data_IF_989488683796
#
_entry.id   IF_989488683796
#
_cell.length_a   1.000
_cell.length_b   1.000
_cell.length_c   1.000
_cell.angle_alpha   90.00
_cell.angle_beta   90.00
_cell.angle_gamma   90.00
#
_symmetry.space_group_name_H-M   'P 1'
#
loop_
_entity.id
_entity.type
_entity.pdbx_description
1 polymer ?
#
# COMPACT_ATOMS: atom_id res chain seq x y z
N UNK A 1 9.72 9.07 9.98
CA UNK A 1 9.41 10.84 9.66
C UNK A 1 8.18 10.43 8.54
N UNK A 2 6.88 10.93 8.61
CA UNK A 2 5.52 11.03 8.28
C UNK A 2 6.17 11.83 6.72
N UNK A 3 6.37 11.45 5.21
CA UNK A 3 6.16 12.29 4.24
C UNK A 3 5.01 13.26 3.88
N UNK A 4 5.33 14.48 3.61
CA UNK A 4 4.36 15.52 3.53
C UNK A 4 4.15 15.61 1.81
N UNK A 5 2.89 14.78 1.62
CA UNK A 5 2.13 14.34 0.25
C UNK A 5 0.97 15.36 0.21
N UNK A 6 0.39 15.72 1.14
CA UNK A 6 -0.80 16.22 1.17
C UNK A 6 -1.93 15.74 1.62
N UNK A 7 -3.29 15.55 1.14
CA UNK A 7 -4.25 14.84 1.39
C UNK A 7 -4.10 14.31 0.06
N UNK A 8 -3.91 12.89 -0.51
CA UNK A 8 -4.55 12.38 -1.58
C UNK A 8 -5.45 12.02 -2.18
N UNK A 9 -6.37 11.74 -1.29
CA UNK A 9 -7.48 10.81 -1.45
C UNK A 9 -8.48 12.05 -1.66
N UNK A 10 -8.34 12.99 -0.96
CA UNK A 10 -8.84 14.42 -1.26
C UNK A 10 -8.79 14.86 -2.43
N UNK A 11 -7.63 15.18 -2.94
CA UNK A 11 -7.12 15.35 -4.32
C UNK A 11 -8.04 14.53 -5.16
N UNK A 12 -8.02 13.24 -5.42
CA UNK A 12 -8.38 12.43 -6.32
C UNK A 12 -10.26 12.53 -6.02
N UNK A 13 -10.50 12.24 -5.11
CA UNK A 13 -12.08 12.57 -4.84
C UNK A 13 -12.90 13.78 -5.26
N UNK A 14 -12.38 15.06 -4.63
CA UNK A 14 -12.75 16.58 -4.80
C UNK A 14 -12.60 16.74 -6.28
N UNK A 15 -11.25 17.30 -6.18
CA UNK A 15 -10.95 17.44 -7.79
C UNK A 15 -10.68 16.98 -9.04
N UNK A 16 -10.31 15.68 -8.60
CA UNK A 16 -10.22 14.75 -9.86
C UNK A 16 -11.59 13.86 -10.32
N UNK A 17 -12.19 14.03 -9.16
CA UNK A 17 -14.02 13.25 -9.20
C UNK A 17 -13.70 11.35 -9.98
N UNK A 18 -12.37 11.30 -8.86
CA UNK A 18 -12.34 9.53 -9.02
C UNK A 18 -13.67 9.33 -8.43
N UNK A 19 -13.96 7.63 -8.57
CA UNK A 19 -14.88 7.00 -7.69
C UNK A 19 -13.88 6.46 -6.81
N UNK A 20 -13.04 5.72 -7.06
CA UNK A 20 -12.18 5.06 -6.25
C UNK A 20 -10.89 5.94 -5.61
N UNK A 21 -10.67 6.27 -4.54
CA UNK A 21 -9.43 6.90 -4.64
C UNK A 21 -8.43 6.31 -4.26
N UNK A 22 -7.00 6.92 -4.87
CA UNK A 22 -6.01 6.47 -4.14
C UNK A 22 -5.58 6.77 -2.56
N UNK A 23 -4.31 5.82 -2.43
CA UNK A 23 -4.63 5.67 -0.70
C UNK A 23 -3.31 6.81 -0.28
N UNK A 24 -4.01 7.44 1.31
CA UNK A 24 -2.83 8.20 1.96
C UNK A 24 -1.70 7.46 2.82
N UNK A 25 -1.67 6.37 2.79
CA UNK A 25 -0.99 5.35 3.55
C UNK A 25 0.52 5.04 3.04
N UNK A 26 0.95 5.16 4.45
CA UNK A 26 2.17 5.07 4.04
C UNK A 26 2.85 3.63 4.72
N UNK A 27 4.01 2.77 4.20
CA UNK A 27 4.45 1.43 5.34
C UNK A 27 4.85 1.99 6.22
N UNK A 28 4.79 1.30 7.25
CA UNK A 28 5.74 1.34 8.23
C UNK A 28 7.37 0.39 8.56
N UNK A 29 6.77 -0.85 7.51
CA UNK A 29 7.59 -2.04 7.60
C UNK A 29 7.60 -2.93 8.99
N UNK A 30 5.91 -2.85 9.48
CA UNK A 30 5.76 -3.46 10.79
C UNK A 30 4.69 -4.56 10.63
N UNK A 31 4.40 -5.85 10.99
CA UNK A 31 3.32 -6.44 11.42
C UNK A 31 2.97 -6.33 12.57
N UNK A 32 1.86 -6.75 12.92
CA UNK A 32 1.30 -6.83 14.57
C UNK A 32 0.82 -7.90 14.75
N UNK A 33 0.36 -8.33 15.94
CA UNK A 33 0.37 -9.64 16.28
C UNK A 33 -1.15 -9.49 17.22
N UNK A 34 -2.23 -10.01 17.13
CA UNK A 34 -3.21 -9.75 17.40
C UNK A 34 -3.53 -9.88 19.13
N UNK A 35 -3.35 -8.95 20.07
CA UNK A 35 -3.39 -9.27 21.66
C UNK A 35 -1.78 -9.04 22.00
N UNK A 36 -1.03 -8.49 20.98
CA UNK A 36 -0.25 -7.90 21.54
C UNK A 36 -0.35 -6.32 22.18
N UNK A 37 0.43 -5.93 23.17
CA UNK A 37 0.76 -4.55 23.10
C UNK A 37 1.98 -3.58 22.37
N UNK A 38 1.26 -3.07 20.93
CA UNK A 38 2.07 -1.83 20.51
C UNK A 38 2.43 -0.42 20.77
N UNK A 39 3.79 -0.62 21.32
CA UNK A 39 4.15 1.02 21.85
C UNK A 39 4.44 2.33 20.72
N UNK A 40 3.88 2.84 20.35
CA UNK A 40 3.85 3.93 19.51
C UNK A 40 4.18 5.37 19.94
N UNK A 41 5.15 6.08 20.01
CA UNK A 41 5.49 7.48 19.92
C UNK A 41 5.19 8.24 19.01
N UNK A 42 4.65 9.30 19.66
CA UNK A 42 4.73 10.40 18.54
C UNK A 42 5.26 11.88 18.88
N UNK A 43 6.58 12.16 18.41
CA UNK A 43 7.04 13.23 18.28
C UNK A 43 6.53 14.41 17.49
N UNK A 44 5.71 15.44 17.50
CA UNK A 44 5.31 16.15 17.35
C UNK A 44 5.05 18.05 18.22
N UNK A 45 4.94 18.47 17.28
CA UNK A 45 4.87 20.00 17.86
C UNK A 45 3.04 19.90 17.99
N UNK A 46 2.51 21.31 19.38
CA UNK A 46 1.65 21.52 19.07
C UNK A 46 0.51 21.85 18.33
N UNK A 47 1.00 22.81 17.13
CA UNK A 47 0.45 22.45 16.00
C UNK A 47 0.64 21.72 14.73
N UNK A 48 1.06 20.86 14.73
CA UNK A 48 1.31 19.51 14.12
C UNK A 48 0.31 18.69 13.96
N UNK A 49 -0.38 18.03 12.60
CA UNK A 49 -1.41 17.18 12.34
C UNK A 49 -1.00 15.62 13.03
N UNK A 50 -1.88 15.41 13.62
CA UNK A 50 -1.11 14.00 13.96
C UNK A 50 -1.53 12.80 13.07
N UNK A 51 -0.87 11.48 12.72
CA UNK A 51 -1.50 10.76 11.93
C UNK A 51 -2.45 9.39 12.30
N UNK A 52 -2.85 8.91 11.90
CA UNK A 52 -3.68 7.38 12.70
C UNK A 52 -3.06 6.78 12.07
N UNK A 53 -2.87 5.15 12.49
CA UNK A 53 -2.33 4.50 12.76
C UNK A 53 -3.51 3.09 12.39
N UNK A 54 -3.18 2.68 11.28
CA UNK A 54 -3.84 1.68 10.62
C UNK A 54 -3.66 0.61 10.63
N UNK A 55 -4.21 -0.71 10.88
CA UNK A 55 -3.75 -2.74 11.58
C UNK A 55 -4.68 -2.90 9.73
N UNK A 56 -4.32 -3.55 9.20
CA UNK A 56 -4.65 -4.24 7.71
C UNK A 56 -4.37 -5.75 8.59
N UNK A 57 -5.49 -6.61 7.69
CA UNK A 57 -5.45 -8.21 7.96
C UNK A 57 -4.26 -8.15 6.65
N UNK A 58 -3.90 -9.13 6.97
CA UNK A 58 -2.43 -9.42 5.73
C UNK A 58 -3.10 -10.18 4.29
N UNK A 59 -3.61 -10.88 3.89
CA UNK A 59 -4.69 -11.47 3.20
C UNK A 59 -6.29 -11.40 3.40
N UNK A 60 -7.04 -10.48 2.90
CA UNK A 60 -8.39 -10.21 3.02
C UNK A 60 -8.78 -10.94 1.46
N UNK A 61 -10.34 -10.22 1.37
CA UNK A 61 -10.77 -10.57 0.76
C UNK A 61 -11.79 -9.87 0.11
N UNK A 62 -12.28 -8.93 -0.98
CA UNK A 62 -12.75 -7.84 -1.50
C UNK A 62 -13.68 -6.91 0.01
N UNK A 63 -14.63 -6.49 -0.01
CA UNK A 63 -15.85 -5.71 0.51
C UNK A 63 -15.24 -6.56 2.42
N UNK A 64 -14.93 -7.41 2.60
CA UNK A 64 -14.61 -7.72 3.68
C UNK A 64 -13.00 -7.87 4.31
N UNK A 65 -12.63 -7.46 3.45
CA UNK A 65 -10.85 -6.85 4.15
C UNK A 65 -11.13 -6.02 5.35
N UNK A 66 -10.60 -6.37 6.55
CA UNK A 66 -10.44 -5.94 7.95
C UNK A 66 -9.32 -5.13 8.28
N UNK A 67 -9.81 -3.68 8.58
CA UNK A 67 -8.95 -2.73 9.28
C UNK A 67 -9.18 -1.94 10.30
N UNK A 68 -8.49 -1.54 10.81
CA UNK A 68 -9.11 -1.01 12.21
C UNK A 68 -8.12 0.19 12.53
N UNK A 69 -8.37 1.41 12.57
CA UNK A 69 -8.09 2.80 12.40
C UNK A 69 -8.01 3.06 14.07
N UNK A 70 -6.68 4.33 14.50
CA UNK A 70 -6.21 4.56 15.74
C UNK A 70 -5.93 5.78 15.36
N UNK A 71 -6.86 7.04 15.95
CA UNK A 71 -5.91 8.20 15.97
C UNK A 71 -4.90 8.41 17.25
N UNK A 72 -3.25 8.55 16.84
CA UNK A 72 -2.70 9.04 17.92
C UNK A 72 -2.66 10.37 18.66
N UNK A 73 -2.40 9.70 19.75
CA UNK A 73 -1.94 11.30 20.18
C UNK A 73 -0.54 11.28 20.58
N UNK A 74 0.08 12.57 20.90
CA UNK A 74 1.15 13.27 21.05
C UNK A 74 2.08 12.13 22.13
N UNK A 75 3.28 12.10 21.99
CA UNK A 75 3.89 11.45 23.15
C UNK A 75 3.59 9.66 22.73
N UNK A 76 3.89 8.95 23.53
CA UNK A 76 3.37 7.63 23.94
C UNK A 76 1.76 7.12 24.34
N UNK A 77 1.91 6.30 23.45
CA UNK A 77 0.53 5.54 22.68
C UNK A 77 0.53 4.02 23.02
N UNK A 78 -0.35 3.64 23.58
CA UNK A 78 0.14 2.15 24.03
C UNK A 78 -1.49 1.43 23.41
N UNK A 79 -1.23 0.37 22.74
CA UNK A 79 -2.15 -0.16 21.90
C UNK A 79 -2.36 -1.66 21.88
N UNK A 80 -3.73 -2.15 22.19
CA UNK A 80 -3.77 -3.47 22.15
C UNK A 80 -4.15 -4.06 20.82
N UNK A 81 -2.83 -4.54 20.01
CA UNK A 81 -3.55 -4.93 18.74
C UNK A 81 -4.64 -5.64 18.14
N UNK A 82 -5.68 -5.08 17.61
CA UNK A 82 -6.91 -5.68 16.96
C UNK A 82 -6.78 -7.42 16.33
N UNK A 83 -7.54 -7.75 16.86
CA UNK A 83 -7.43 -9.34 16.11
C UNK A 83 -9.15 -8.79 15.08
N UNK A 84 -8.59 -9.15 13.89
CA UNK A 84 -8.94 -8.65 12.41
C UNK A 84 -9.15 -10.26 11.65
N UNK A 85 -9.27 -11.39 12.06
CA UNK A 85 -9.83 -12.57 12.06
C UNK A 85 -11.46 -12.35 11.72
N UNK A 86 -11.68 -12.93 10.64
CA UNK A 86 -13.03 -13.29 10.44
C UNK A 86 -12.92 -14.57 9.66
N UNK A 87 -13.70 -15.57 10.85
CA UNK A 87 -14.08 -17.09 10.69
C UNK A 87 -15.13 -17.14 9.64
N UNK A 88 -15.60 -16.42 8.93
CA UNK A 88 -16.37 -16.74 7.86
C UNK A 88 -16.01 -17.47 6.97
N UNK A 89 -14.50 -16.78 7.07
CA UNK A 89 -13.60 -17.07 5.43
C UNK A 89 -12.74 -18.70 6.01
N UNK A 90 -12.90 -19.45 5.62
CA UNK A 90 -12.27 -20.88 5.64
C UNK A 90 -10.95 -21.06 5.45
N UNK A 91 -9.95 -19.46 5.29
CA UNK A 91 -8.61 -19.56 5.23
C UNK A 91 -8.48 -19.24 6.65
N UNK A 92 -7.57 -19.94 7.20
CA UNK A 92 -6.58 -19.71 8.39
C UNK A 92 -5.30 -18.51 8.12
N UNK A 93 -5.93 -17.36 7.60
CA UNK A 93 -4.92 -16.51 7.50
C UNK A 93 -4.33 -16.24 8.83
N UNK A 94 -3.07 -15.91 9.30
CA UNK A 94 -2.43 -15.51 10.96
C UNK A 94 -3.57 -14.48 11.45
N UNK A 95 -3.93 -14.10 12.01
CA UNK A 95 -4.19 -13.01 12.54
C UNK A 95 -3.08 -12.16 12.26
N UNK A 96 -3.67 -10.69 12.40
CA UNK A 96 -2.89 -9.89 11.70
C UNK A 96 -2.30 -8.98 11.02
N UNK A 97 -1.64 -8.11 10.59
CA UNK A 97 -0.49 -7.58 9.10
C UNK A 97 -0.31 -7.09 9.36
N UNK A 98 0.29 -6.08 8.09
CA UNK A 98 0.75 -4.92 7.81
C UNK A 98 0.51 -3.93 8.76
N UNK A 99 1.55 -3.08 9.30
CA UNK A 99 0.81 -1.64 9.74
C UNK A 99 1.14 -0.15 8.88
N UNK A 100 -0.38 0.75 8.95
CA UNK A 100 0.18 1.58 7.98
C UNK A 100 0.22 2.84 8.89
N UNK A 101 0.45 3.86 8.24
CA UNK A 101 0.22 5.20 8.93
C UNK A 101 -0.71 6.11 7.92
N UNK A 102 -1.81 6.51 8.06
CA UNK A 102 -2.47 7.53 7.06
C UNK A 102 -1.36 9.19 7.36
N UNK A 103 -1.57 9.36 5.82
CA UNK A 103 -0.79 11.00 6.27
C UNK A 103 -1.81 12.16 6.33
N UNK A 104 -1.48 12.88 7.98
CA UNK A 104 -2.43 13.93 8.19
C UNK A 104 -2.27 15.12 7.51
N UNK A 105 -1.15 15.40 6.75
CA UNK A 105 -0.92 16.69 5.87
C UNK A 105 -1.82 16.95 4.77
N UNK A 106 -2.21 18.30 4.90
CA UNK A 106 -3.01 19.05 3.85
C UNK A 106 -1.37 19.72 3.28
N UNK A 107 -2.43 20.78 2.32
CA UNK A 107 -1.75 21.68 1.46
C UNK A 107 -1.24 22.93 2.01
N UNK A 108 -2.32 23.17 2.98
CA UNK A 108 -2.16 24.41 3.85
C UNK A 108 -1.15 23.88 4.81
N UNK A 109 -0.50 22.50 4.98
CA UNK A 109 -0.20 22.64 6.55
C UNK A 109 1.55 23.10 6.69
N UNK A 110 2.11 24.14 7.02
CA UNK A 110 3.62 24.21 6.95
C UNK A 110 4.11 23.88 8.46
N UNK A 111 4.24 22.32 8.62
CA UNK A 111 4.64 22.24 10.08
C UNK A 111 5.84 21.28 9.25
N UNK A 112 6.84 20.99 11.31
CA UNK A 112 7.81 20.47 10.68
C UNK A 112 7.06 18.69 10.58
N UNK A 113 8.12 17.95 10.13
CA UNK A 113 7.71 16.48 9.63
C UNK A 113 7.44 15.67 11.14
N UNK A 114 6.40 15.38 11.32
CA UNK A 114 6.15 14.45 12.54
C UNK A 114 7.02 12.71 12.45
N UNK A 115 7.59 12.84 13.56
CA UNK A 115 8.45 11.40 13.36
C UNK A 115 7.57 10.52 14.43
N UNK A 116 7.18 9.38 13.92
CA UNK A 116 7.09 7.74 14.82
C UNK A 116 8.44 7.11 15.00
N UNK A 117 7.87 6.46 16.32
CA UNK A 117 8.64 5.74 16.51
C UNK A 117 7.96 4.52 17.38
N UNK A 118 8.21 3.17 16.72
CA UNK A 118 6.89 2.23 17.08
C UNK A 118 7.86 0.78 18.15
N UNK A 119 7.65 0.64 18.61
CA UNK A 119 8.27 -0.56 19.85
C UNK A 119 7.02 -1.90 19.85
N UNK A 120 7.41 -3.17 19.78
CA UNK A 120 6.63 -4.29 19.41
C UNK A 120 5.94 -4.33 18.12
N UNK A 121 5.11 -6.16 17.61
CA UNK A 121 5.40 -6.66 16.56
C UNK A 121 6.09 -7.04 16.02
N UNK A 122 6.57 -7.17 14.48
CA UNK A 122 8.04 -7.84 13.99
C UNK A 122 8.07 -7.06 12.78
N UNK A 123 9.25 -6.82 12.67
CA UNK A 123 9.63 -6.02 10.71
C UNK A 123 9.36 -6.93 9.72
N UNK A 124 9.21 -6.65 9.22
CA UNK A 124 9.09 -7.33 7.45
C UNK A 124 9.97 -6.65 6.53
N UNK A 125 10.51 -7.32 5.55
CA UNK A 125 10.73 -7.05 4.29
C UNK A 125 10.65 -5.67 3.48
N UNK A 126 10.78 -4.44 3.55
CA UNK A 126 10.85 -3.33 2.80
C UNK A 126 11.31 -2.99 1.89
N UNK A 127 11.16 -2.66 0.39
CA UNK A 127 11.92 -2.16 -0.75
C UNK A 127 11.05 -0.59 -0.64
N UNK A 128 11.95 0.42 -0.27
CA UNK A 128 11.43 1.67 -1.24
C UNK A 128 12.36 2.30 -2.53
N UNK A 129 11.88 2.75 -3.32
CA UNK A 129 12.27 3.55 -4.69
C UNK A 129 13.64 4.38 -4.25
N UNK A 130 14.51 3.70 -4.52
CA UNK A 130 15.79 4.30 -4.47
C UNK A 130 16.71 3.75 -3.01
N UNK A 131 16.34 3.01 -2.81
CA UNK A 131 16.94 1.46 -1.61
C UNK A 131 17.99 0.78 -2.28
N UNK A 132 18.99 0.18 -1.79
CA UNK A 132 19.88 -0.94 -2.13
C UNK A 132 18.89 -2.12 -2.30
N UNK A 133 19.25 -3.03 -3.60
CA UNK A 133 18.56 -3.90 -3.37
C UNK A 133 18.77 -5.41 -3.02
N UNK A 134 20.08 -5.35 -3.16
CA UNK A 134 21.45 -6.37 -2.39
C UNK A 134 20.74 -6.44 -0.73
N UNK A 135 20.58 -5.59 -0.21
CA UNK A 135 20.71 -5.35 1.48
C UNK A 135 18.82 -5.77 1.36
N UNK A 136 17.76 -5.33 0.20
CA UNK A 136 16.80 -5.83 0.48
C UNK A 136 16.31 -7.39 0.35
N UNK A 137 17.37 -8.02 -0.99
CA UNK A 137 17.05 -9.64 -0.81
C UNK A 137 17.64 -10.29 0.36
N UNK A 138 18.79 -9.60 0.94
CA UNK A 138 19.32 -10.08 2.14
C UNK A 138 18.37 -10.37 3.22
N UNK A 139 17.69 -9.31 3.64
CA UNK A 139 16.60 -8.76 4.45
C UNK A 139 15.61 -9.77 4.08
N UNK A 140 15.09 -9.82 2.96
CA UNK A 140 14.27 -10.61 2.55
C UNK A 140 14.28 -12.36 2.42
N UNK A 141 16.21 -12.76 2.30
CA UNK A 141 16.17 -14.10 2.15
C UNK A 141 15.83 -14.37 3.95
N UNK A 142 16.73 -13.59 5.12
CA UNK A 142 16.54 -13.79 6.37
C UNK A 142 15.12 -13.74 7.11
N UNK A 143 14.21 -12.91 6.50
CA UNK A 143 12.70 -13.25 7.08
C UNK A 143 12.62 -14.19 6.26
N UNK A 144 12.73 -14.79 5.37
CA UNK A 144 12.34 -16.19 5.35
C UNK A 144 12.61 -17.47 6.17
N UNK A 145 13.89 -17.43 6.34
CA UNK A 145 14.51 -18.23 7.51
C UNK A 145 13.62 -18.20 9.00
N UNK A 146 13.13 -16.67 9.11
CA UNK A 146 12.31 -17.13 10.60
C UNK A 146 10.63 -17.03 10.33
N UNK A 147 10.13 -17.09 8.38
CA UNK A 147 8.98 -17.31 8.49
C UNK A 147 8.77 -19.01 8.38
N UNK A 148 9.61 -19.98 7.84
CA UNK A 148 9.61 -20.79 8.12
C UNK A 148 10.47 -21.80 9.24
N UNK A 149 10.89 -21.23 10.13
CA UNK A 149 11.56 -21.43 11.54
C UNK A 149 10.10 -21.52 12.73
N UNK A 150 9.56 -20.64 12.49
CA UNK A 150 8.29 -20.00 13.86
C UNK A 150 6.84 -20.12 12.74
N UNK A 151 6.50 -21.41 12.84
CA UNK A 151 5.11 -21.97 12.32
C UNK A 151 3.78 -21.05 12.73
N UNK A 152 3.04 -20.12 12.29
CA UNK A 152 2.14 -19.54 12.69
C UNK A 152 2.43 -18.09 13.21
N UNK A 153 3.71 -17.51 13.39
CA UNK A 153 3.87 -16.71 14.00
C UNK A 153 4.01 -15.45 13.20
N UNK A 154 5.21 -15.33 11.98
CA UNK A 154 5.05 -14.74 11.12
C UNK A 154 4.21 -14.47 9.63
N UNK A 155 3.80 -13.79 9.13
CA UNK A 155 3.23 -13.78 7.50
C UNK A 155 3.95 -13.61 6.60
N UNK A 156 3.66 -14.36 5.61
CA UNK A 156 4.10 -14.30 4.27
C UNK A 156 4.06 -13.34 3.35
N UNK A 157 4.76 -12.41 3.95
CA UNK A 157 4.42 -10.28 3.55
C UNK A 157 6.08 -10.23 3.06
N UNK A 158 6.03 -9.18 2.27
CA UNK A 158 6.69 -8.12 2.04
C UNK A 158 5.83 -7.32 1.27
N UNK A 159 6.58 -5.81 1.36
CA UNK A 159 6.56 -4.32 0.80
C UNK A 159 7.50 -4.01 -0.03
N UNK A 160 7.30 -3.34 -1.45
CA UNK A 160 7.44 -2.39 -2.31
C UNK A 160 7.30 -0.80 -2.49
N UNK A 161 7.28 0.40 -2.17
CA UNK A 161 6.48 1.30 -2.12
C UNK A 161 7.47 2.42 -3.16
N UNK A 162 6.88 3.00 -4.32
CA UNK A 162 7.61 4.37 -4.99
C UNK A 162 6.75 4.99 -4.27
N UNK A 163 6.35 6.61 -5.40
CA UNK A 163 5.51 7.68 -5.18
C UNK A 163 3.92 7.02 -5.53
N UNK A 164 3.79 5.70 -6.78
CA UNK A 164 2.74 5.99 -7.16
C UNK A 164 1.78 4.17 -6.92
N UNK A 165 2.73 3.83 -6.38
CA UNK A 165 2.46 2.05 -5.97
C UNK A 165 2.65 1.89 -4.26
N UNK A 166 1.82 0.99 -3.75
CA UNK A 166 2.69 0.00 -2.82
C UNK A 166 1.99 -1.45 -3.26
N UNK A 167 2.88 -2.07 -3.07
CA UNK A 167 2.99 -3.32 -3.60
C UNK A 167 2.96 -4.40 -2.14
N UNK A 168 1.82 -4.41 -1.60
CA UNK A 168 1.76 -5.84 -1.08
C UNK A 168 2.02 -7.07 -1.05
N UNK A 169 3.01 -7.58 -1.26
CA UNK A 169 2.60 -9.21 -1.74
C UNK A 169 3.32 -10.68 -0.98
N UNK A 170 3.94 -11.75 -1.31
CA UNK A 170 4.09 -12.55 -0.82
C UNK A 170 5.59 -12.33 -0.60
N UNK A 171 6.46 -12.54 0.25
CA UNK A 171 8.00 -13.37 0.94
C UNK A 171 8.75 -14.04 -0.34
N UNK A 172 7.35 -14.86 -0.22
CA UNK A 172 7.74 -16.39 -0.92
C UNK A 172 7.63 -15.76 -2.54
N UNK A 173 6.96 -15.24 -3.00
CA UNK A 173 6.84 -14.75 -3.96
C UNK A 173 7.62 -13.99 -4.68
N UNK A 174 8.14 -12.75 -3.85
CA UNK A 174 9.30 -12.01 -3.76
C UNK A 174 10.39 -11.91 -3.90
N UNK A 175 10.67 -13.58 -3.11
CA UNK A 175 12.61 -14.15 -2.88
C UNK A 175 12.40 -14.86 -4.65
N UNK A 176 11.07 -15.54 -4.95
CA UNK A 176 11.07 -16.74 -6.69
C UNK A 176 11.61 -14.95 -7.98
N UNK A 177 10.92 -13.54 -7.32
CA UNK A 177 11.29 -12.66 -8.72
C UNK A 177 12.36 -12.07 -8.48
N UNK A 178 12.97 -11.98 -7.21
CA UNK A 178 14.26 -10.79 -7.30
C UNK A 178 15.16 -11.61 -6.56
N UNK A 179 15.31 -12.70 -5.85
CA UNK A 179 16.31 -13.88 -5.46
C UNK A 179 16.81 -14.65 -7.00
N UNK A 180 15.45 -15.52 -6.94
CA UNK A 180 16.14 -17.02 -7.92
C UNK A 180 16.09 -16.38 -8.76
N UNK A 181 15.34 -15.56 -9.74
CA UNK A 181 15.40 -14.85 -11.14
C UNK A 181 15.68 -13.54 -11.08
N UNK A 182 16.69 -12.65 -10.12
CA UNK A 182 17.52 -11.76 -9.90
C UNK A 182 16.43 -10.31 -10.98
N UNK A 183 15.19 -9.98 -10.83
CA UNK A 183 14.57 -9.10 -11.32
C UNK A 183 15.16 -8.30 -10.25
N UNK A 184 14.94 -7.27 -10.70
CA UNK A 184 15.32 -6.03 -10.50
C UNK A 184 14.37 -4.99 -9.28
N UNK A 185 14.15 -4.98 -8.38
CA UNK A 185 13.04 -4.19 -7.64
C UNK A 185 12.52 -2.60 -7.87
N UNK A 186 14.03 -2.45 -7.79
CA UNK A 186 13.83 -0.81 -8.12
C UNK A 186 13.70 -0.40 -9.81
N UNK A 187 13.56 -1.25 -10.84
CA UNK A 187 13.23 -1.15 -11.82
C UNK A 187 11.99 -1.35 -12.18
N UNK A 188 10.76 -2.31 -11.18
CA UNK A 188 9.67 -3.14 -11.02
C UNK A 188 9.20 -1.60 -10.46
N UNK A 189 9.68 -1.13 -9.61
CA UNK A 189 8.55 0.23 -9.01
C UNK A 189 8.87 1.42 -10.38
N UNK A 190 9.83 1.24 -10.49
CA UNK A 190 9.66 2.51 -12.06
C UNK A 190 8.78 2.04 -13.17
N UNK A 191 8.88 0.98 -13.23
CA UNK A 191 7.65 0.35 -14.73
C UNK A 191 6.29 0.59 -13.78
N UNK A 192 6.13 0.01 -12.62
CA UNK A 192 4.61 0.69 -12.26
C UNK A 192 4.33 2.28 -12.25
N UNK A 193 5.40 2.98 -12.04
CA UNK A 193 5.08 4.38 -12.08
C UNK A 193 4.49 4.79 -13.14
N UNK A 194 5.63 4.46 -13.98
CA UNK A 194 5.68 5.06 -15.66
C UNK A 194 4.16 4.58 -15.83
N UNK A 195 3.94 3.19 -15.86
CA UNK A 195 2.46 2.67 -16.19
C UNK A 195 0.77 3.37 -15.60
N UNK A 196 1.17 3.98 -14.04
CA UNK A 196 0.55 4.56 -13.65
C UNK A 196 0.27 5.89 -14.36
N UNK A 197 1.35 6.55 -14.07
CA UNK A 197 1.91 7.88 -14.67
C UNK A 197 0.83 8.20 -16.24
N UNK A 198 1.01 7.05 -16.96
CA UNK A 198 0.22 7.16 -18.55
C UNK A 198 -1.14 6.92 -18.18
N UNK A 199 -1.81 6.15 -17.88
CA UNK A 199 -2.99 6.00 -17.02
C UNK A 199 -2.91 7.46 -16.18
N UNK A 200 -2.95 7.87 -15.73
CA UNK A 200 -3.51 9.41 -15.08
C UNK A 200 -3.36 10.82 -16.12
N UNK A 201 -2.70 10.41 -17.21
CA UNK A 201 -2.08 11.57 -18.36
C UNK A 201 -3.50 11.17 -18.99
N UNK A 202 -3.77 9.58 -19.13
CA UNK A 202 -5.03 9.90 -20.31
C UNK A 202 -6.54 10.07 -19.34
N UNK A 203 -6.12 10.32 -18.14
CA UNK A 203 -7.58 11.03 -17.64
C UNK A 203 -7.69 12.53 -17.53
N UNK A 204 -6.56 12.83 -18.37
CA UNK A 204 -6.01 14.68 -17.86
C UNK A 204 -5.61 15.02 -16.77
N UNK A 205 -4.97 14.45 -16.00
CA UNK A 205 -4.00 14.62 -15.07
C UNK A 205 -2.82 14.94 -15.57
N UNK A 206 -2.58 16.86 -15.28
CA UNK A 206 -1.23 17.34 -15.68
C UNK A 206 0.39 16.99 -14.37
N UNK A 207 1.43 16.38 -15.17
CA UNK A 207 2.49 16.63 -14.63
C UNK A 207 3.30 17.95 -14.80
N UNK A 208 3.21 18.87 -15.74
CA UNK A 208 3.50 19.91 -16.17
C UNK A 208 3.76 20.73 -15.24
N UNK A 209 4.48 21.50 -14.37
CA UNK A 209 3.91 22.69 -13.56
C UNK A 209 3.83 24.06 -13.58
N UNK A 210 4.08 24.12 -15.86
CA UNK A 210 3.74 25.32 -16.19
C UNK A 210 2.24 25.19 -16.20
N UNK A 211 1.42 24.09 -16.49
CA UNK A 211 0.04 23.70 -16.48
C UNK A 211 -0.58 24.64 -15.80
N UNK A 212 -1.89 25.25 -16.26
CA UNK A 212 -2.64 25.80 -15.18
C UNK A 212 -3.77 24.66 -14.16
N UNK A 213 -3.44 23.43 -14.72
CA UNK A 213 -3.99 21.82 -14.46
C UNK A 213 -3.03 21.05 -13.87
N UNK A 214 -2.04 21.71 -13.78
CA UNK A 214 -1.15 21.10 -12.11
C UNK A 214 -1.56 21.10 -11.12
N UNK A 215 -1.20 20.15 -9.97
CA UNK A 215 -1.04 20.31 -8.67
C UNK A 215 -0.27 18.98 -8.52
N UNK A 216 0.89 19.82 -7.36
CA UNK A 216 2.00 18.81 -6.59
C UNK A 216 1.43 17.54 -6.41
N UNK A 217 0.19 17.48 -5.79
CA UNK A 217 -0.25 16.22 -5.00
C UNK A 217 -0.29 14.50 -6.54
N UNK A 218 -0.60 15.31 -8.00
CA UNK A 218 -0.42 14.47 -8.62
C UNK A 218 0.70 13.25 -8.60
N UNK A 219 2.21 14.11 -8.42
CA UNK A 219 2.98 13.31 -8.06
C UNK A 219 2.90 12.02 -7.19
N UNK A 220 1.79 12.21 -6.29
CA UNK A 220 2.04 11.29 -5.24
C UNK A 220 0.48 10.06 -5.22
N UNK A 221 -0.34 10.81 -6.33
CA UNK A 221 -1.42 9.21 -6.71
C UNK A 221 -1.00 8.11 -7.31
N UNK A 222 -1.24 7.30 -6.20
CA UNK A 222 -0.88 5.66 -5.79
C UNK A 222 -1.62 4.71 -5.18
N UNK A 223 -2.38 3.70 -5.57
CA UNK A 223 -2.55 2.48 -5.71
C UNK A 223 -1.70 1.59 -4.99
N UNK A 224 -2.49 1.10 -4.20
CA UNK A 224 -2.18 -0.23 -3.26
C UNK A 224 -2.14 -1.42 -3.99
N UNK A 225 -1.85 -2.51 -4.20
CA UNK A 225 -1.61 -3.67 -4.90
C UNK A 225 -1.54 -4.82 -4.03
N UNK A 226 -2.38 -5.53 -4.14
CA UNK A 226 -2.45 -6.21 -2.64
C UNK A 226 -2.64 -7.86 -3.31
N UNK A 227 -1.88 -8.79 -2.57
CA UNK A 227 -2.39 -10.31 -2.57
C UNK A 227 -3.68 -10.69 -1.75
N UNK A 228 -4.56 -11.33 -2.00
CA UNK A 228 -5.69 -11.89 -1.86
C UNK A 228 -6.03 -13.40 -1.68
N UNK A 229 -7.16 -13.45 -1.58
CA UNK A 229 -7.45 -14.98 -1.78
C UNK A 229 -7.68 -15.87 -2.99
N UNK A 230 -7.07 -16.73 -3.36
CA UNK A 230 -7.33 -17.09 -4.73
C UNK A 230 -8.41 -17.16 -5.21
N UNK A 231 -9.71 -17.20 -5.07
CA UNK A 231 -10.81 -17.52 -5.98
C UNK A 231 -11.15 -16.59 -6.88
N UNK A 232 -10.94 -15.18 -6.77
CA UNK A 232 -11.25 -14.24 -7.44
C UNK A 232 -9.94 -14.23 -8.48
N UNK A 233 -9.66 -13.75 -10.07
CA UNK A 233 -8.41 -12.51 -10.27
C UNK A 233 -7.68 -11.72 -9.83
N UNK A 234 -8.67 -10.61 -9.84
CA UNK A 234 -8.67 -9.71 -8.85
C UNK A 234 -10.04 -8.79 -8.82
N UNK A 235 -10.13 -7.74 -8.05
CA UNK A 235 -10.95 -6.88 -7.66
C UNK A 235 -10.33 -5.02 -7.72
N UNK A 236 -10.67 -4.46 -7.43
CA UNK A 236 -10.48 -3.09 -7.35
C UNK A 236 -11.94 -2.68 -5.71
N UNK A 237 -11.10 -2.01 -4.93
CA UNK A 237 -11.91 -0.88 -3.91
C UNK A 237 -10.94 0.05 -3.39
N UNK A 238 -11.67 0.82 -2.58
CA UNK A 238 -11.78 2.14 -2.40
C UNK A 238 -10.18 3.10 -2.08
N UNK A 239 -9.12 1.68 -1.87
CA UNK A 239 -7.75 2.15 -1.88
C UNK A 239 -7.06 1.70 -1.93
N UNK A 240 -7.17 -0.01 -2.74
CA UNK A 240 -6.43 -0.89 -3.02
C UNK A 240 -6.93 -1.59 -4.31
N UNK A 241 -6.39 -2.30 -5.05
CA UNK A 241 -6.57 -3.32 -6.10
C UNK A 241 -6.34 -4.70 -5.24
N UNK A 242 -7.20 -5.78 -5.06
CA UNK A 242 -6.53 -7.08 -4.46
C UNK A 242 -6.39 -8.10 -6.18
N UNK A 243 -5.86 -8.55 -5.79
CA UNK A 243 -4.77 -9.49 -6.75
C UNK A 243 -4.76 -11.02 -6.67
N UNK A 244 -4.95 -12.06 -7.16
CA UNK A 244 -4.80 -13.47 -6.75
C UNK A 244 -3.43 -13.73 -6.75
N UNK A 245 -3.18 -14.54 -5.64
CA UNK A 245 -1.67 -15.42 -5.37
C UNK A 245 -1.42 -16.16 -6.79
N UNK A 246 -0.56 -16.20 -7.17
CA UNK A 246 0.25 -17.30 -8.51
C UNK A 246 0.31 -16.06 -9.46
N UNK A 247 0.02 -16.23 -10.68
CA UNK A 247 0.24 -15.35 -11.94
C UNK A 247 0.23 -13.75 -12.01
N UNK A 248 -0.86 -13.32 -11.22
CA UNK A 248 -1.15 -11.71 -10.82
C UNK A 248 0.01 -10.99 -10.01
N UNK A 249 0.17 -11.81 -8.77
CA UNK A 249 1.31 -11.67 -8.31
C UNK A 249 2.74 -11.44 -8.86
N UNK A 250 2.66 -12.53 -9.88
CA UNK A 250 3.86 -12.53 -10.11
C UNK A 250 4.01 -11.21 -11.41
N UNK A 251 2.88 -11.05 -12.17
CA UNK A 251 3.19 -10.16 -12.89
C UNK A 251 3.51 -8.75 -12.18
N UNK A 252 2.44 -8.26 -11.01
CA UNK A 252 2.70 -7.08 -10.14
C UNK A 252 4.61 -7.30 -9.70
N UNK A 253 5.06 -8.23 -9.29
CA UNK A 253 6.61 -8.45 -9.30
C UNK A 253 7.57 -8.48 -10.06
N UNK A 254 7.14 -8.22 -11.45
CA UNK A 254 7.81 -8.11 -12.27
C UNK A 254 7.87 -6.28 -13.12
N UNK A 255 6.24 -6.03 -12.90
CA UNK A 255 6.49 -4.42 -13.36
C UNK A 255 6.11 -4.79 -14.62
N UNK A 256 5.61 -5.69 -15.18
CA UNK A 256 5.39 -5.99 -16.79
C UNK A 256 4.51 -7.11 -17.12
N UNK A 257 3.19 -6.77 -18.28
CA UNK A 257 2.80 -7.31 -19.07
C UNK A 257 1.82 -7.61 -17.86
N UNK A 258 1.36 -6.10 -17.39
CA UNK A 258 -0.17 -6.04 -16.86
C UNK A 258 -1.15 -6.45 -17.61
N UNK A 259 -1.32 -6.49 -18.90
CA UNK A 259 -2.40 -7.24 -19.74
C UNK A 259 -3.56 -6.20 -19.64
N UNK A 260 -4.99 -6.87 -19.95
CA UNK A 260 -6.17 -6.27 -20.25
C UNK A 260 -7.11 -6.06 -18.56
N UNK A 261 -6.63 -7.28 -17.77
CA UNK A 261 -7.21 -7.80 -16.60
C UNK A 261 -6.50 -6.42 -15.13
N UNK A 262 -5.17 -6.31 -15.54
CA UNK A 262 -4.75 -5.32 -14.41
C UNK A 262 -5.47 -4.00 -15.17
N UNK A 263 -4.89 -3.65 -16.16
CA UNK A 263 -5.59 -2.22 -16.44
C UNK A 263 -6.91 -1.95 -16.55
N UNK A 264 -7.89 -2.83 -16.40
CA UNK A 264 -9.05 -3.43 -15.91
C UNK A 264 -9.58 -2.82 -14.23
N UNK A 265 -8.76 -3.44 -13.36
CA UNK A 265 -8.74 -3.05 -12.52
C UNK A 265 -8.23 -1.97 -11.28
N UNK A 266 -7.36 -1.09 -12.44
CA UNK A 266 -6.34 0.17 -11.85
C UNK A 266 -7.64 1.03 -12.84
N UNK A 267 -8.59 0.57 -13.89
CA UNK A 267 -9.65 1.64 -14.65
C UNK A 267 -10.12 2.19 -13.61
N UNK A 268 -10.87 1.09 -12.66
CA UNK A 268 -12.14 1.15 -11.48
C UNK A 268 -11.42 2.09 -10.54
N UNK A 269 -9.66 2.26 -10.48
CA UNK A 269 -9.51 3.25 -9.50
C UNK A 269 -9.53 4.77 -9.82
N UNK A 270 -9.33 4.52 -11.20
CA UNK A 270 -9.34 6.43 -12.22
C UNK A 270 -11.09 6.45 -12.62
N UNK A 271 -11.72 5.50 -12.58
CA UNK A 271 -12.85 6.34 -13.29
C UNK A 271 -13.69 7.49 -12.56
N UNK A 272 -14.21 8.25 -13.14
CA UNK A 272 -14.34 9.92 -13.06
C UNK A 272 -16.03 9.64 -12.80
N UNK A 273 -16.12 9.75 -11.42
CA UNK A 273 -17.92 9.59 -10.86
C UNK A 273 -18.81 10.51 -11.94
N UNK A 274 -18.63 10.85 -12.37
CA UNK A 274 -19.87 11.86 -13.21
C UNK A 274 -20.43 10.95 -14.51
N UNK A 275 -19.22 10.32 -15.51
CA UNK A 275 -19.03 9.69 -16.17
C UNK A 275 -18.89 8.02 -15.92
N UNK A 276 -18.93 7.52 -14.94
CA UNK A 276 -18.78 6.30 -14.80
C UNK A 276 -19.60 5.29 -15.08
N UNK A 277 -19.68 4.15 -15.67
CA UNK A 277 -20.54 2.97 -16.05
C UNK A 277 -19.64 1.59 -15.40
N UNK A 278 -19.99 1.39 -14.28
CA UNK A 278 -19.52 -0.25 -13.58
C UNK A 278 -19.10 -1.16 -14.88
N UNK A 279 -17.96 -1.74 -14.77
CA UNK A 279 -17.83 -2.76 -16.31
C UNK A 279 -17.55 -2.43 -17.51
N UNK A 280 -17.95 -0.97 -17.17
CA UNK A 280 -17.51 -0.46 -19.18
C UNK A 280 -16.47 0.75 -19.54
N UNK A 281 -16.43 2.03 -18.74
CA UNK A 281 -15.49 2.60 -18.78
C UNK A 281 -14.05 2.69 -17.87
N UNK A 282 -13.97 1.59 -17.13
CA UNK A 282 -12.73 1.13 -16.78
C UNK A 282 -12.24 0.66 -17.58
N UNK A 283 -12.44 0.04 -18.72
CA UNK A 283 -11.84 -0.90 -20.02
C UNK A 283 -11.69 0.07 -20.87
N UNK A 284 -11.16 1.17 -20.93
CA UNK A 284 -11.12 2.13 -21.77
C UNK A 284 -9.76 2.57 -21.41
N UNK A 285 -8.90 2.11 -20.09
CA UNK A 285 -7.58 2.52 -19.83
C UNK A 285 -6.41 1.05 -20.57
#
# INVERSE_FOLDING_TARGET
>A
TIARRGNISAYARNTLKMVWQGTNRQITGVCAVPGETLAVFVEAKEQDPLPTLVFTQHIGYWSKWKSSEYSLNRGLNLITVPDLYDSSWSVKTNPGGPIYLYNPYTEKQQSENVKIYMDGGYTIPVYRKGDDAEEYRNALAEYLELYAAEDGYYNDVTELQSDRVILTVTASRAKSSYIDESVNPGQVLEDWDSYLKSLYEFDGVSYDPDSEHYDARAEYLNVNVRVMQPWAAAYAYTEHVGIQKGTWEQISCYGSGFGWGMSHELGHMMDISERTRSEVTNNMW
#
